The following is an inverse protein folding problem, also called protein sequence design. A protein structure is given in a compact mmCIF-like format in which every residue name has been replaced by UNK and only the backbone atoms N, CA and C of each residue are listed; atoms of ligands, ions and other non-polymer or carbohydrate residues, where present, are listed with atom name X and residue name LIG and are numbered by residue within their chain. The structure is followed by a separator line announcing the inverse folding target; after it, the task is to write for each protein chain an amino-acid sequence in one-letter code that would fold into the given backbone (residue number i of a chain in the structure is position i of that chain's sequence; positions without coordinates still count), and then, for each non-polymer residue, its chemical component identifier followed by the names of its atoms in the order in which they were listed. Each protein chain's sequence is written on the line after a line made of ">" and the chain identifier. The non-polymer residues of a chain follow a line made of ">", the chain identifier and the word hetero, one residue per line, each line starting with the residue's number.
data_IF_988168459366
#
_entry.id   IF_988168459366
#
_cell.length_a   1.000
_cell.length_b   1.000
_cell.length_c   1.000
_cell.angle_alpha   90.00
_cell.angle_beta   90.00
_cell.angle_gamma   90.00
#
_symmetry.space_group_name_H-M   'P 1'
#
loop_
_entity.id
_entity.type
_entity.pdbx_description
1 polymer ?
#
# COMPACT_ATOMS: atom_id res chain seq x y z
N UNK A 1 1.67 -10.48 -22.67
CA UNK A 1 0.79 -9.62 -22.84
C UNK A 1 1.55 -8.74 -21.87
N UNK A 2 2.08 -7.17 -21.33
CA UNK A 2 2.60 -6.87 -20.53
C UNK A 2 1.05 -5.75 -19.62
N UNK A 3 0.72 -6.54 -18.30
CA UNK A 3 0.11 -5.71 -17.42
C UNK A 3 0.11 -4.76 -17.52
N UNK A 4 -1.00 -4.03 -17.50
CA UNK A 4 -1.15 -2.43 -17.74
C UNK A 4 -0.74 -2.33 -16.27
N UNK A 5 0.12 -1.82 -15.52
CA UNK A 5 0.70 -1.11 -14.26
C UNK A 5 -0.41 -0.43 -13.96
N UNK A 6 -1.06 -0.81 -12.74
CA UNK A 6 -1.46 -0.01 -12.02
C UNK A 6 -0.83 1.39 -11.79
N UNK A 7 -0.52 2.72 -12.00
CA UNK A 7 -0.09 3.47 -11.39
C UNK A 7 -0.88 4.16 -10.22
N UNK A 8 -0.41 3.98 -9.09
CA UNK A 8 -1.20 4.34 -7.82
C UNK A 8 -0.63 5.36 -7.26
N UNK A 9 -1.04 6.74 -6.87
CA UNK A 9 -0.25 8.06 -6.59
C UNK A 9 0.11 7.92 -5.16
N UNK A 10 1.39 8.65 -4.79
CA UNK A 10 1.89 8.78 -3.57
C UNK A 10 0.51 8.98 -2.21
N UNK A 11 -0.41 9.54 -2.46
CA UNK A 11 -1.56 9.96 -1.55
C UNK A 11 -2.89 8.72 -1.62
N UNK A 12 -2.63 7.95 -2.75
CA UNK A 12 -3.81 6.67 -2.56
C UNK A 12 -2.80 5.56 -2.20
N UNK A 13 -1.53 5.41 -2.03
CA UNK A 13 -0.73 4.47 -1.42
C UNK A 13 -0.73 4.60 0.26
N UNK A 14 -0.45 6.42 0.35
CA UNK A 14 -1.06 6.73 2.08
C UNK A 14 -2.28 6.45 2.87
N UNK A 15 -3.20 6.62 1.89
CA UNK A 15 -4.61 6.44 1.75
C UNK A 15 -4.68 4.73 2.86
N UNK A 16 -3.84 3.67 1.71
CA UNK A 16 -3.98 2.42 1.77
C UNK A 16 -3.40 2.00 3.14
N UNK A 17 -2.18 2.52 3.05
CA UNK A 17 -1.33 2.58 4.56
C UNK A 17 -1.89 2.61 5.33
N UNK A 18 -3.03 3.74 5.89
CA UNK A 18 -3.57 4.50 7.05
C UNK A 18 -4.57 3.53 7.37
N UNK A 19 -5.26 3.07 6.13
CA UNK A 19 -6.58 2.32 6.40
C UNK A 19 -6.11 0.61 7.43
N UNK A 20 -4.77 0.38 6.67
CA UNK A 20 -4.41 -0.96 7.90
C UNK A 20 -3.82 -0.93 9.09
N UNK A 21 -2.77 0.62 9.26
CA UNK A 21 -2.49 0.78 10.02
C UNK A 21 -3.35 1.57 11.43
N UNK A 22 -4.43 2.20 10.96
CA UNK A 22 -5.68 2.90 12.08
C UNK A 22 -6.57 2.38 12.27
N UNK A 23 -7.35 1.96 10.41
CA UNK A 23 -8.27 0.96 11.05
C UNK A 23 -8.41 -0.25 11.71
N UNK A 24 -7.05 -1.00 11.19
CA UNK A 24 -7.03 -1.84 11.45
C UNK A 24 -7.43 -3.09 10.73
N UNK A 25 -7.41 -2.84 9.55
CA UNK A 25 -8.51 -3.14 8.42
C UNK A 25 -7.32 -4.33 7.33
N UNK A 26 -7.95 -5.64 7.34
CA UNK A 26 -6.62 -6.51 6.91
C UNK A 26 -6.03 -6.35 5.40
N UNK A 27 -5.22 -6.12 5.36
CA UNK A 27 -4.65 -6.47 3.84
C UNK A 27 -4.40 -7.12 3.38
N UNK A 28 -5.39 -7.89 3.51
CA UNK A 28 -5.92 -9.05 2.46
C UNK A 28 -7.60 -8.55 1.55
N UNK A 29 -7.79 -8.11 2.71
CA UNK A 29 -9.38 -6.78 2.32
C UNK A 29 -8.79 -5.62 1.30
N UNK A 30 -8.04 -5.60 1.86
CA UNK A 30 -7.23 -3.84 1.31
C UNK A 30 -6.96 -4.53 -0.08
N UNK A 31 -5.99 -5.38 -0.27
CA UNK A 31 -5.47 -6.22 -1.39
C UNK A 31 -6.58 -6.73 -2.12
N UNK A 32 -7.30 -7.31 -1.86
CA UNK A 32 -8.62 -7.79 -3.17
C UNK A 32 -9.60 -6.54 -3.67
N UNK A 33 -10.06 -5.68 -2.29
CA UNK A 33 -10.83 -4.27 -2.68
C UNK A 33 -9.81 -3.34 -4.23
N UNK A 34 -8.77 -3.06 -3.72
CA UNK A 34 -8.03 -2.51 -4.99
C UNK A 34 -7.11 -3.26 -5.86
N UNK A 35 -7.23 -4.52 -6.25
CA UNK A 35 -6.63 -5.17 -6.60
C UNK A 35 -5.09 -4.72 -6.90
N UNK A 36 -4.85 -4.93 -5.82
CA UNK A 36 -3.33 -4.82 -5.31
C UNK A 36 -2.52 -6.17 -4.79
N UNK A 37 -0.97 -6.18 -5.62
CA UNK A 37 -0.63 -7.34 -4.55
C UNK A 37 0.32 -7.17 -3.27
N UNK A 38 -0.35 -7.96 -2.05
CA UNK A 38 0.36 -7.85 -0.77
C UNK A 38 1.59 -7.57 -1.34
N UNK A 39 2.51 -8.48 -2.15
CA UNK A 39 4.17 -7.99 -2.16
C UNK A 39 4.40 -6.51 -2.46
N UNK A 40 3.22 -5.74 -2.64
CA UNK A 40 3.62 -4.69 -3.44
C UNK A 40 3.56 -3.87 -2.38
N UNK A 41 2.23 -3.91 -1.43
CA UNK A 41 1.79 -3.69 -0.28
C UNK A 41 3.05 -3.39 1.17
N UNK A 42 3.32 -4.63 0.87
CA UNK A 42 4.28 -4.55 1.85
C UNK A 42 5.73 -3.97 1.79
N UNK A 43 6.12 -3.35 0.47
CA UNK A 43 7.35 -2.82 0.13
C UNK A 43 6.60 -1.29 0.11
N UNK A 44 5.08 -0.85 0.14
CA UNK A 44 5.33 0.55 0.41
C UNK A 44 5.35 0.41 2.31
N UNK A 45 4.45 -0.12 2.64
CA UNK A 45 4.47 -0.38 4.52
C UNK A 45 5.97 0.04 4.89
N UNK A 46 7.10 -0.72 4.14
CA UNK A 46 8.18 -0.64 4.64
C UNK A 46 9.15 1.01 4.14
N UNK A 47 8.49 0.90 2.61
CA UNK A 47 9.20 2.56 1.85
C UNK A 47 9.04 3.53 3.08
N UNK A 48 7.28 3.33 3.84
CA UNK A 48 6.72 4.66 4.30
C UNK A 48 7.54 5.05 5.96
N UNK A 49 8.16 3.91 6.41
CA UNK A 49 9.03 3.66 7.82
C UNK A 49 9.91 4.35 7.45
N UNK A 50 10.58 3.64 6.57
CA UNK A 50 12.29 4.00 6.70
C UNK A 50 12.47 5.22 5.60
N UNK A 51 11.51 5.92 4.93
CA UNK A 51 11.72 7.48 4.61
C UNK A 51 10.96 8.50 5.81
N UNK A 52 9.89 8.03 6.72
CA UNK A 52 9.35 8.20 8.31
C UNK A 52 10.45 8.56 9.42
N UNK A 53 11.49 7.70 9.44
CA UNK A 53 12.04 6.93 10.09
C UNK A 53 13.69 8.50 10.37
N UNK A 54 13.59 8.58 8.95
CA UNK A 54 15.17 10.26 8.65
C UNK A 54 14.31 11.34 8.47
N UNK A 55 13.98 11.46 9.26
CA UNK A 55 12.74 12.87 9.45
C UNK A 55 12.85 13.69 10.79
#
# INVERSE_FOLDING_TARGET
>A
MRKKRKHYSPEEKVRLLKEHLVNGTAVSQICDENKLQPTVFYRWQRQFFEQGAAA
#
